data_IF_823616604466
#
_entry.id   IF_823616604466
#
_cell.length_a   1.000
_cell.length_b   1.000
_cell.length_c   1.000
_cell.angle_alpha   90.00
_cell.angle_beta   90.00
_cell.angle_gamma   90.00
#
_symmetry.space_group_name_H-M   'P 1'
#
loop_
_entity.id
_entity.type
_entity.pdbx_description
1 polymer ?
#
# COMPACT_ATOMS: atom_id res chain seq x y z
N UNK A 1 4.30 -4.15 5.18
CA UNK A 1 3.95 -4.91 3.81
C UNK A 1 2.21 -4.41 3.73
N UNK A 2 2.33 -4.11 2.49
CA UNK A 2 0.98 -3.73 2.30
C UNK A 2 0.30 -5.01 1.56
N UNK A 3 -1.37 -4.62 1.34
CA UNK A 3 -2.33 -5.47 1.28
C UNK A 3 -1.49 -6.44 -0.14
N UNK A 4 -1.30 -5.57 -0.93
CA UNK A 4 -0.92 -5.97 -2.60
C UNK A 4 0.39 -6.69 -2.60
N UNK A 5 0.92 -6.54 -1.50
CA UNK A 5 2.60 -7.11 -1.58
C UNK A 5 1.94 -8.70 -0.67
N UNK A 6 1.11 -9.01 0.66
CA UNK A 6 0.62 -9.81 0.58
C UNK A 6 -0.08 -11.20 0.27
N UNK A 7 -0.88 -9.92 -1.58
CA UNK A 7 -1.38 -11.16 -2.36
C UNK A 7 -0.40 -11.77 -3.38
N UNK A 8 0.64 -10.78 -3.64
CA UNK A 8 2.13 -11.19 -4.59
C UNK A 8 3.18 -12.06 -3.68
N UNK A 9 3.52 -12.07 -2.40
CA UNK A 9 3.74 -13.25 -1.33
C UNK A 9 2.39 -14.63 -1.92
N UNK A 10 1.38 -14.99 -1.78
CA UNK A 10 0.55 -16.09 -2.32
C UNK A 10 0.63 -16.44 -3.63
N UNK A 11 0.66 -17.62 -3.72
CA UNK A 11 0.30 -18.45 -5.37
C UNK A 11 -1.43 -17.92 -5.68
N UNK A 12 -2.00 -17.87 -4.81
CA UNK A 12 -3.59 -17.74 -5.39
C UNK A 12 -3.98 -16.22 -5.49
N UNK A 13 -3.38 -15.61 -4.55
CA UNK A 13 -3.37 -14.03 -4.18
C UNK A 13 -4.70 -13.61 -3.29
N UNK A 14 -5.06 -14.90 -2.99
CA UNK A 14 -6.28 -14.59 -2.59
C UNK A 14 -6.22 -13.99 -0.23
N UNK A 15 -7.13 -13.49 -0.33
CA UNK A 15 -7.48 -14.00 1.77
C UNK A 15 -8.27 -15.02 1.81
N UNK A 16 -8.33 -15.13 3.15
CA UNK A 16 -9.39 -16.41 3.53
C UNK A 16 -10.41 -15.59 3.80
N UNK A 17 -11.56 -16.11 3.19
CA UNK A 17 -13.39 -15.17 3.44
C UNK A 17 -13.45 -14.36 4.97
N UNK A 18 -12.96 -15.05 6.05
CA UNK A 18 -13.19 -14.14 7.41
C UNK A 18 -11.89 -13.28 7.40
N UNK A 19 -10.46 -13.31 6.84
CA UNK A 19 -9.68 -12.23 6.79
C UNK A 19 -10.23 -11.19 5.89
N UNK A 20 -10.66 -11.29 4.21
CA UNK A 20 -11.24 -10.57 3.56
C UNK A 20 -12.32 -9.74 4.67
N UNK A 21 -13.08 -10.21 4.80
CA UNK A 21 -14.31 -9.50 5.82
C UNK A 21 -13.59 -8.52 7.21
N UNK A 22 -13.21 -8.90 7.86
CA UNK A 22 -12.08 -8.35 8.73
C UNK A 22 -11.60 -6.55 7.90
N UNK A 23 -10.68 -7.30 6.99
CA UNK A 23 -10.09 -6.08 6.21
C UNK A 23 -10.75 -5.18 5.52
N UNK A 24 -11.74 -5.84 4.98
CA UNK A 24 -12.96 -4.92 3.78
C UNK A 24 -13.91 -3.82 5.36
N UNK A 25 -13.64 -4.64 6.27
CA UNK A 25 -14.72 -3.42 7.21
C UNK A 25 -13.47 -2.21 7.47
N UNK A 26 -12.26 -2.47 8.17
CA UNK A 26 -11.55 -1.62 8.42
C UNK A 26 -11.15 -0.70 7.45
N UNK A 27 -11.15 -0.71 5.78
CA UNK A 27 -11.10 -0.42 4.91
C UNK A 27 -12.00 0.74 5.02
N UNK A 28 -13.44 0.75 4.89
CA UNK A 28 -14.34 1.30 4.90
C UNK A 28 -14.35 2.41 6.20
N UNK A 29 -13.70 1.99 7.43
CA UNK A 29 -13.89 2.72 8.74
C UNK A 29 -12.36 3.78 8.19
N UNK A 30 -11.38 3.18 7.96
CA UNK A 30 -10.37 3.87 7.51
C UNK A 30 -10.54 5.00 6.64
N UNK A 31 -11.93 5.00 5.72
CA UNK A 31 -12.11 5.73 4.46
C UNK A 31 -12.79 6.75 5.26
N UNK A 32 -13.85 6.31 6.23
CA UNK A 32 -14.67 6.93 6.65
C UNK A 32 -14.38 8.21 7.48
N UNK A 33 -13.62 7.56 8.62
CA UNK A 33 -12.67 8.10 9.34
C UNK A 33 -11.67 9.80 8.80
N UNK A 34 -11.26 9.40 7.30
CA UNK A 34 -10.86 10.78 6.68
C UNK A 34 -12.04 11.32 5.97
N UNK A 35 -12.62 11.22 5.71
CA UNK A 35 -13.54 11.66 4.77
C UNK A 35 -14.68 12.77 5.87
N UNK A 36 -14.60 12.26 7.54
CA UNK A 36 -15.23 13.07 8.40
C UNK A 36 -14.67 14.15 9.25
N UNK A 37 -13.14 14.09 8.96
CA UNK A 37 -12.46 14.93 8.73
C UNK A 37 -12.16 15.95 7.55
N UNK A 38 -13.04 16.03 6.66
CA UNK A 38 -12.82 16.97 5.58
C UNK A 38 -11.52 16.20 4.73
N UNK A 39 -11.04 15.64 4.50
CA UNK A 39 -10.11 15.45 3.47
C UNK A 39 -10.46 13.75 2.61
N UNK A 40 -10.11 13.88 1.40
CA UNK A 40 -9.98 12.91 0.07
C UNK A 40 -8.53 12.33 0.27
N UNK A 41 -8.55 11.01 0.46
CA UNK A 41 -7.05 10.31 0.52
C UNK A 41 -6.34 10.62 -0.74
N UNK A 42 -7.38 10.84 -2.33
CA UNK A 42 -6.62 10.80 -3.50
C UNK A 42 -6.02 10.04 -4.24
N UNK A 43 -5.61 8.61 -2.97
CA UNK A 43 -4.94 7.41 -3.95
C UNK A 43 -5.41 5.98 -3.29
N UNK A 44 -6.48 5.79 -3.20
CA UNK A 44 -7.33 4.39 -2.44
C UNK A 44 -6.64 3.36 -3.36
N UNK A 45 -5.50 3.13 -3.00
CA UNK A 45 -5.41 1.37 -3.67
C UNK A 45 -5.27 0.12 -2.34
N UNK A 46 -4.61 -1.19 -2.50
CA UNK A 46 -4.18 -2.25 -1.69
C UNK A 46 -2.95 -1.84 -1.73
N UNK A 47 -2.16 -1.50 -2.13
CA UNK A 47 -0.86 -0.82 -2.02
C UNK A 47 -0.66 0.21 -0.43
N UNK A 48 -1.43 1.01 -0.41
CA UNK A 48 -1.62 2.00 0.61
C UNK A 48 -2.60 1.87 1.86
N UNK A 49 -2.79 0.11 1.81
CA UNK A 49 -3.37 -0.20 3.20
C UNK A 49 -2.07 -1.04 3.56
N UNK A 50 -1.58 -0.66 4.51
CA UNK A 50 -0.29 -1.67 5.34
C UNK A 50 -0.66 -2.49 6.75
N UNK A 51 -0.73 -3.47 6.47
CA UNK A 51 -0.56 -4.58 7.69
C UNK A 51 0.21 -3.88 9.06
N UNK A 52 -0.52 -3.95 10.02
CA UNK A 52 0.29 -4.20 11.19
C UNK A 52 1.16 -5.37 11.54
N UNK A 53 2.07 -5.18 11.87
CA UNK A 53 3.93 -6.37 11.61
C UNK A 53 3.12 -6.78 13.43
N UNK A 54 3.43 -7.94 13.79
CA UNK A 54 2.79 -8.95 14.80
C UNK A 54 3.67 -8.91 15.43
N UNK A 55 4.50 -8.01 15.45
CA UNK A 55 5.72 -8.15 16.35
C UNK A 55 6.54 -6.30 16.29
N UNK A 56 6.99 -6.07 17.59
CA UNK A 56 7.73 -5.01 17.84
C UNK A 56 9.53 -4.82 17.29
N UNK A 57 9.22 -4.50 16.30
CA UNK A 57 11.10 -4.71 15.53
C UNK A 57 11.52 -3.85 16.50
N UNK A 58 11.10 -2.79 16.94
CA UNK A 58 12.48 -1.99 18.07
C UNK A 58 12.78 -2.79 19.08
N UNK A 59 11.86 -3.99 19.30
CA UNK A 59 12.60 -5.19 20.69
C UNK A 59 13.67 -5.67 19.84
N UNK A 60 13.98 -6.17 18.24
CA UNK A 60 15.20 -6.81 18.12
C UNK A 60 16.22 -6.54 18.04
N UNK A 61 17.49 -7.12 18.59
CA UNK A 61 18.69 -6.82 17.90
C UNK A 61 18.77 -7.05 16.77
N UNK A 62 19.97 -6.55 16.09
CA UNK A 62 20.37 -6.85 14.80
C UNK A 62 20.50 -8.09 14.30
N UNK A 63 21.11 -9.05 15.54
CA UNK A 63 21.87 -10.37 15.44
C UNK A 63 19.98 -11.16 15.39
N UNK A 64 18.98 -10.83 15.87
CA UNK A 64 18.12 -11.31 15.85
C UNK A 64 17.17 -11.36 14.78
N UNK A 65 17.27 -10.13 14.16
CA UNK A 65 16.88 -9.93 13.20
C UNK A 65 17.47 -10.79 11.83
N UNK A 66 18.96 -10.83 11.87
CA UNK A 66 19.67 -11.59 11.04
C UNK A 66 19.15 -13.03 10.95
N UNK A 67 19.26 -13.43 12.50
CA UNK A 67 18.74 -14.92 12.48
C UNK A 67 17.10 -15.09 12.28
N UNK A 68 16.35 -14.24 11.98
CA UNK A 68 15.18 -14.53 11.52
C UNK A 68 14.94 -14.73 10.07
N UNK A 69 15.49 -13.60 9.54
CA UNK A 69 15.01 -12.88 8.53
C UNK A 69 16.11 -13.30 6.96
N UNK A 70 17.47 -13.74 7.70
CA UNK A 70 18.75 -13.80 6.94
C UNK A 70 19.85 -12.40 7.00
N UNK A 71 20.58 -12.93 6.69
CA UNK A 71 21.95 -11.69 6.38
C UNK A 71 21.24 -10.69 5.05
N UNK A 72 20.85 -9.00 5.61
CA UNK A 72 21.41 -8.00 4.42
C UNK A 72 21.69 -8.92 2.92
N UNK A 73 20.70 -9.12 2.18
CA UNK A 73 21.33 -8.73 0.78
C UNK A 73 21.66 -7.48 -0.30
N UNK A 74 22.62 -7.75 -0.80
CA UNK A 74 23.14 -6.34 -1.98
C UNK A 74 23.23 -7.09 -3.18
N UNK A 75 23.10 -5.57 -3.68
CA UNK A 75 23.13 -5.39 -5.15
C UNK A 75 24.03 -4.77 -5.89
N UNK A 76 25.18 -4.55 -6.93
CA UNK A 76 26.16 -4.02 -7.34
C UNK A 76 25.30 -3.20 -8.03
N UNK A 77 25.33 -1.76 -7.76
CA UNK A 77 25.05 -0.31 -8.58
C UNK A 77 25.54 -0.45 -9.56
N UNK A 78 25.18 -0.43 -10.61
CA UNK A 78 25.52 -0.45 -12.23
C UNK A 78 24.84 0.71 -13.03
N UNK A 79 26.02 1.60 -13.88
CA UNK A 79 25.15 2.59 -14.28
C UNK A 79 25.00 1.72 -16.02
N UNK A 80 23.73 2.03 -16.74
CA UNK A 80 23.11 1.74 -17.43
C UNK A 80 24.42 1.91 -19.02
N UNK A 81 25.05 3.16 -19.25
CA UNK A 81 25.90 3.17 -20.05
C UNK A 81 26.99 2.33 -19.70
N UNK A 82 27.25 1.81 -19.00
CA UNK A 82 28.62 1.05 -18.69
C UNK A 82 30.13 2.02 -18.33
N UNK A 83 29.97 3.01 -18.08
CA UNK A 83 30.85 3.89 -17.13
C UNK A 83 30.94 3.80 -15.94
N UNK A 84 32.28 3.70 -15.40
CA UNK A 84 31.98 4.02 -13.93
C UNK A 84 31.57 5.05 -13.12
N UNK A 85 31.14 4.88 -11.78
CA UNK A 85 30.40 5.22 -11.07
C UNK A 85 30.76 6.35 -10.52
N UNK A 86 30.21 7.53 -10.34
CA UNK A 86 31.22 8.63 -9.77
C UNK A 86 30.92 8.35 -8.37
N UNK A 87 32.26 8.96 -7.49
CA UNK A 87 32.65 8.79 -6.15
C UNK A 87 31.50 9.22 -5.30
N UNK A 88 30.73 10.52 -5.42
CA UNK A 88 29.25 10.63 -4.91
C UNK A 88 27.97 9.42 -4.64
N UNK A 89 28.38 8.52 -5.75
CA UNK A 89 27.15 6.76 -5.68
C UNK A 89 27.53 6.00 -4.94
N UNK A 90 26.88 5.38 -4.65
CA UNK A 90 26.52 4.14 -3.56
C UNK A 90 27.28 2.89 -4.21
N UNK A 91 28.27 2.10 -4.50
CA UNK A 91 28.65 0.84 -5.30
C UNK A 91 27.25 -0.24 -4.98
N UNK A 92 26.73 -0.48 -3.82
CA UNK A 92 26.06 -1.18 -3.59
C UNK A 92 24.73 -0.46 -2.61
N UNK A 93 23.39 -1.34 -3.26
CA UNK A 93 22.24 -0.66 -2.36
C UNK A 93 22.07 -2.56 -1.61
N UNK A 94 21.40 -2.08 -0.92
CA UNK A 94 20.76 -2.95 0.12
C UNK A 94 19.30 -3.28 -0.42
N UNK A 95 19.06 -4.69 -0.66
CA UNK A 95 17.59 -5.15 -0.70
C UNK A 95 16.84 -4.61 -0.26
N UNK A 96 15.53 -4.95 -0.51
CA UNK A 96 14.62 -4.64 0.91
C UNK A 96 14.45 -6.11 1.27
N UNK A 97 13.88 -6.57 2.73
CA UNK A 97 13.97 -7.70 3.46
C UNK A 97 12.37 -7.78 3.30
N UNK A 98 11.96 -9.01 3.30
CA UNK A 98 10.23 -9.53 3.27
C UNK A 98 9.81 -10.12 4.83
N UNK A 99 9.06 -9.00 5.60
CA UNK A 99 8.86 -8.91 6.74
C UNK A 99 7.52 -9.21 6.97
N UNK A 100 6.54 -9.46 5.92
CA UNK A 100 5.56 -10.05 5.94
C UNK A 100 4.83 -11.25 6.00
N UNK A 101 3.64 -11.25 5.53
CA UNK A 101 3.09 -12.69 5.78
C UNK A 101 1.92 -12.70 4.26
N UNK A 102 1.89 -14.07 3.93
CA UNK A 102 1.25 -14.16 2.78
C UNK A 102 -0.20 -14.39 2.78
N UNK A 103 -1.21 -13.51 1.45
CA UNK A 103 -2.28 -13.30 2.18
C UNK A 103 -3.44 -14.78 2.76
N UNK A 104 -2.78 -15.70 1.85
CA UNK A 104 -3.96 -16.95 1.99
C UNK A 104 -3.18 -17.75 3.70
N UNK A 105 -2.35 -17.42 4.23
CA UNK A 105 -1.64 -17.61 5.42
C UNK A 105 -1.99 -16.65 6.76
N UNK A 106 -2.49 -15.63 6.27
CA UNK A 106 -2.67 -14.76 7.29
C UNK A 106 -3.92 -15.06 8.37
N UNK A 107 -3.54 -14.89 9.56
CA UNK A 107 -4.61 -15.14 10.55
C UNK A 107 -5.32 -13.79 11.63
N UNK A 108 -6.39 -14.22 11.69
CA UNK A 108 -7.56 -12.92 12.47
C UNK A 108 -6.65 -11.79 13.04
N UNK A 109 -5.99 -12.14 14.06
CA UNK A 109 -5.28 -11.07 14.82
C UNK A 109 -4.45 -10.49 14.25
N UNK A 110 -3.05 -10.93 13.15
CA UNK A 110 -2.46 -10.43 12.34
C UNK A 110 -3.19 -9.35 11.24
N UNK A 111 -4.86 -9.27 10.88
CA UNK A 111 -5.84 -9.02 10.34
C UNK A 111 -6.01 -7.60 10.62
N UNK A 112 -5.05 -6.35 10.69
CA UNK A 112 -5.08 -5.37 11.31
C UNK A 112 -4.51 -4.32 10.59
N UNK A 113 -4.64 -3.24 10.03
CA UNK A 113 -4.67 -2.28 8.85
C UNK A 113 -4.27 -1.15 9.61
N UNK A 114 -3.37 -0.37 8.38
CA UNK A 114 -3.19 1.14 8.45
C UNK A 114 -3.30 1.39 7.49
N UNK A 115 -3.73 2.90 7.01
CA UNK A 115 -4.04 3.72 5.65
C UNK A 115 -2.55 4.56 5.90
N UNK A 116 -2.12 4.67 4.46
CA UNK A 116 -0.78 5.52 4.53
C UNK A 116 -1.08 5.95 3.26
N UNK A 117 0.52 6.54 3.18
CA UNK A 117 0.78 7.68 2.00
C UNK A 117 -0.26 8.80 1.54
N UNK A 118 -0.67 9.72 2.41
CA UNK A 118 -1.46 10.94 2.14
C UNK A 118 -0.82 11.93 1.12
N UNK A 119 0.26 11.51 0.83
CA UNK A 119 0.93 12.52 -0.26
C UNK A 119 -0.16 13.29 -1.18
N UNK A 120 -1.28 12.41 -1.56
CA UNK A 120 -1.92 13.21 -2.76
C UNK A 120 -3.22 13.21 -2.00
N UNK A 121 -3.18 13.74 -0.57
CA UNK A 121 -4.45 13.94 -0.28
C UNK A 121 -4.80 15.43 -0.01
N UNK A 122 -6.09 15.84 -0.31
CA UNK A 122 -6.78 17.26 0.17
C UNK A 122 -8.15 17.36 0.78
N UNK A 123 -8.30 18.87 1.65
CA UNK A 123 -9.38 19.12 1.28
C UNK A 123 -10.08 19.54 0.13
N UNK A 124 -11.16 19.04 -0.18
CA UNK A 124 -11.98 19.94 -1.17
C UNK A 124 -12.49 21.00 -0.90
N UNK A 125 -12.72 21.41 0.05
CA UNK A 125 -13.19 22.95 0.44
C UNK A 125 -12.39 23.82 0.63
N UNK A 126 -10.87 23.19 0.41
CA UNK A 126 -9.70 24.38 0.40
C UNK A 126 -8.79 24.27 -1.21
N UNK A 127 -9.05 23.14 -1.59
CA UNK A 127 -7.61 22.65 -3.31
C UNK A 127 -9.06 22.32 -3.98
N UNK A 128 -9.15 22.48 -4.87
CA UNK A 128 -9.80 21.88 -6.28
C UNK A 128 -8.50 20.78 -6.68
N UNK A 129 -8.55 19.96 -7.27
CA UNK A 129 -7.82 18.73 -7.85
C UNK A 129 -8.73 18.00 -8.93
N UNK A 130 -8.36 18.09 -9.78
CA UNK A 130 -9.04 17.22 -11.21
C UNK A 130 -7.72 15.88 -11.92
N UNK A 131 -6.98 16.16 -11.49
CA UNK A 131 -5.70 14.83 -11.41
C UNK A 131 -5.97 13.91 -10.68
N UNK A 132 -6.09 12.45 -11.18
CA UNK A 132 -5.80 11.82 -9.98
C UNK A 132 -4.10 10.66 -10.45
N UNK A 133 -3.52 10.89 -9.12
CA UNK A 133 -2.39 10.11 -9.58
C UNK A 133 -2.74 8.41 -9.18
N UNK A 134 -4.21 8.19 -8.92
CA UNK A 134 -4.18 6.93 -8.56
C UNK A 134 -3.78 5.62 -9.97
N UNK A 135 -3.52 4.27 -9.28
CA UNK A 135 -3.11 3.16 -9.90
C UNK A 135 -4.91 3.14 -11.10
N UNK A 136 -4.70 2.78 -12.44
CA UNK A 136 -5.33 2.97 -13.43
C UNK A 136 -6.70 2.22 -13.36
N UNK A 137 -6.59 0.61 -12.38
CA UNK A 137 -7.39 0.07 -12.00
C UNK A 137 -8.36 0.16 -11.03
N UNK A 138 -7.70 1.45 -10.24
CA UNK A 138 -8.82 1.93 -9.24
C UNK A 138 -8.98 3.53 -8.91
N UNK A 139 -8.79 3.93 -10.73
CA UNK A 139 -8.97 5.54 -10.98
C UNK A 139 -10.56 5.81 -10.88
N UNK A 140 -11.10 6.82 -10.64
CA UNK A 140 -12.20 7.35 -10.20
C UNK A 140 -12.69 7.82 -11.79
N UNK A 141 -13.65 7.60 -12.76
CA UNK A 141 -14.51 7.45 -13.66
C UNK A 141 -14.40 9.21 -14.01
N UNK A 142 -14.51 9.95 -13.12
CA UNK A 142 -14.48 11.32 -13.30
C UNK A 142 -12.98 12.27 -13.91
N UNK A 143 -11.95 11.55 -12.90
CA UNK A 143 -10.33 11.49 -13.36
C UNK A 143 -10.34 10.82 -14.59
N UNK A 144 -10.74 9.77 -15.24
CA UNK A 144 -10.47 8.76 -15.74
C UNK A 144 -11.34 9.36 -17.26
N UNK A 145 -12.23 9.86 -17.24
CA UNK A 145 -13.50 9.69 -18.67
C UNK A 145 -13.70 11.58 -18.76
N UNK A 146 -13.92 12.45 -17.16
CA UNK A 146 -14.18 13.58 -16.96
C UNK A 146 -13.32 14.41 -17.41
N UNK A 147 -13.69 15.64 -18.78
CA UNK A 147 -12.58 16.67 -18.51
C UNK A 147 -12.95 17.33 -17.66
N UNK A 148 -11.69 17.68 -17.05
CA UNK A 148 -11.60 18.63 -15.99
C UNK A 148 -12.09 18.24 -14.63
N UNK A 149 -13.17 17.67 -14.60
CA UNK A 149 -13.73 17.57 -13.37
C UNK A 149 -13.39 17.11 -12.15
N UNK A 150 -13.71 17.87 -11.03
CA UNK A 150 -13.35 18.00 -9.50
C UNK A 150 -13.14 16.74 -8.87
N UNK A 151 -11.85 16.04 -8.06
CA UNK A 151 -11.84 15.07 -7.77
C UNK A 151 -12.84 15.37 -6.24
N UNK A 152 -13.22 14.47 -5.13
CA UNK A 152 -13.71 14.99 -4.37
C UNK A 152 -14.10 13.36 -3.18
N UNK A 153 -15.18 13.36 -2.30
CA UNK A 153 -14.83 12.28 -1.70
C UNK A 153 -15.82 11.00 -2.21
N UNK A 154 -16.41 10.80 -3.07
CA UNK A 154 -16.94 10.24 -4.49
C UNK A 154 -16.06 9.55 -4.87
N UNK A 155 -14.82 9.89 -4.95
CA UNK A 155 -13.47 9.53 -5.88
C UNK A 155 -13.14 8.54 -5.02
N UNK A 156 -12.70 8.60 -3.80
CA UNK A 156 -12.15 7.64 -3.00
C UNK A 156 -13.01 6.35 -2.87
N UNK A 157 -14.55 6.94 -2.85
CA UNK A 157 -15.31 5.87 -2.45
C UNK A 157 -15.35 4.81 -4.02
N UNK A 158 -15.26 5.24 -4.86
CA UNK A 158 -14.92 4.34 -6.47
C UNK A 158 -13.52 3.44 -5.91
N UNK A 159 -12.43 4.28 -5.74
CA UNK A 159 -10.87 3.59 -5.38
C UNK A 159 -11.23 2.77 -4.24
N UNK A 160 -12.23 2.58 -3.07
CA UNK A 160 -11.91 1.89 -2.32
C UNK A 160 -13.15 1.20 -2.68
N UNK A 161 -14.19 0.84 -3.63
CA UNK A 161 -15.33 0.04 -4.44
C UNK A 161 -14.03 -0.74 -5.28
N UNK A 162 -13.21 -1.02 -5.73
CA UNK A 162 -11.77 -1.22 -6.34
C UNK A 162 -11.04 -2.35 -5.56
N UNK A 163 -10.61 -1.15 -4.22
CA UNK A 163 -9.94 -2.17 -3.19
C UNK A 163 -10.57 -3.41 -2.61
N UNK A 164 -12.39 -3.12 -2.15
CA UNK A 164 -12.86 -4.01 -1.63
C UNK A 164 -13.12 -5.48 -2.57
N UNK A 165 -13.48 -5.29 -3.83
CA UNK A 165 -13.31 -6.10 -4.78
C UNK A 165 -11.78 -6.77 -4.82
N UNK A 166 -10.86 -6.31 -4.88
CA UNK A 166 -9.46 -6.86 -4.98
C UNK A 166 -9.22 -8.03 -3.71
N UNK A 167 -9.65 -7.66 -2.79
CA UNK A 167 -9.49 -8.23 -1.52
C UNK A 167 -10.92 -9.32 -1.40
N UNK A 168 -11.87 -9.18 -1.41
CA UNK A 168 -13.06 -10.20 -1.69
C UNK A 168 -13.06 -11.26 -2.91
N UNK A 169 -12.18 -11.34 -3.86
CA UNK A 169 -12.80 -11.91 -4.93
C UNK A 169 -11.77 -12.18 -6.27
N UNK A 170 -10.71 -11.43 -6.00
CA UNK A 170 -9.87 -11.82 -7.49
C UNK A 170 -8.49 -11.58 -7.02
#
# INVERSE_FOLDING_TARGET
MSLSEAKDASYNRLFQPEIARILAAQLVIAVEYIHSHGFVHGDIHTGNFLLWLPFDLDKLSVEELDAKYGEPEFEAIRRFDGRPLSPSVPSRAVLPIWLGVASDKLEPWEAKILLTDFGEAFSPTKQQRSVSHTPLVSRPPEARFGSNQPLAFPSDNWSLGCSLWSIMGH
#
